data_IF_422485174014
#
_entry.id   IF_422485174014
#
_cell.length_a   1.000
_cell.length_b   1.000
_cell.length_c   1.000
_cell.angle_alpha   90.00
_cell.angle_beta   90.00
_cell.angle_gamma   90.00
#
_symmetry.space_group_name_H-M   'P 1'
#
loop_
_entity.id
_entity.type
_entity.pdbx_description
1 polymer ?
#
# COMPACT_ATOMS: atom_id res chain seq x y z
N UNK A 1 -11.55 4.59 -10.47
CA UNK A 1 -11.72 5.36 -11.35
C UNK A 1 -11.54 6.16 -12.20
N UNK A 2 -10.23 6.66 -11.35
CA UNK A 2 -9.34 7.46 -12.59
C UNK A 2 -8.41 6.13 -13.92
N UNK A 3 -8.41 5.30 -13.14
CA UNK A 3 -7.94 3.91 -14.28
C UNK A 3 -9.18 3.21 -14.68
N UNK A 4 -10.15 3.62 -15.32
CA UNK A 4 -11.34 3.00 -16.08
C UNK A 4 -12.06 1.70 -15.69
N UNK A 5 -11.43 0.87 -15.00
CA UNK A 5 -11.80 -0.49 -14.61
C UNK A 5 -13.18 -0.82 -14.07
N UNK A 6 -13.74 0.66 -13.25
CA UNK A 6 -15.10 0.49 -12.84
C UNK A 6 -15.66 1.68 -13.00
N UNK A 7 -16.75 1.90 -13.56
CA UNK A 7 -17.40 3.09 -13.35
C UNK A 7 -17.85 3.04 -11.91
N UNK A 8 -17.63 4.46 -11.67
CA UNK A 8 -18.71 4.96 -10.34
C UNK A 8 -19.67 4.71 -9.73
N UNK A 9 -20.76 4.52 -10.26
CA UNK A 9 -21.72 3.73 -9.99
C UNK A 9 -21.90 2.49 -9.41
N UNK A 10 -20.62 1.88 -9.60
CA UNK A 10 -20.41 0.25 -9.85
C UNK A 10 -19.82 -0.08 -8.30
N UNK A 11 -19.53 1.04 -7.84
CA UNK A 11 -18.79 1.20 -6.51
C UNK A 11 -18.91 1.58 -5.49
N UNK A 12 -19.41 0.86 -4.27
CA UNK A 12 -20.10 1.31 -3.18
C UNK A 12 -18.70 1.42 -1.95
N UNK A 13 -18.49 2.31 -1.40
CA UNK A 13 -18.01 3.00 -0.25
C UNK A 13 -18.52 2.70 1.09
N UNK A 14 -18.25 1.76 2.09
CA UNK A 14 -18.57 2.23 3.57
C UNK A 14 -17.39 2.60 4.46
N UNK A 15 -18.49 3.74 4.98
CA UNK A 15 -17.85 4.39 5.32
C UNK A 15 -18.12 5.15 6.59
N UNK A 16 -18.12 5.12 8.46
CA UNK A 16 -17.89 5.45 9.37
C UNK A 16 -18.76 7.00 10.00
N UNK A 17 -17.21 7.55 9.29
CA UNK A 17 -17.07 8.84 9.58
C UNK A 17 -17.84 9.93 8.69
N UNK A 18 -18.91 10.87 8.86
CA UNK A 18 -19.75 11.97 8.01
C UNK A 18 -18.82 12.18 7.34
N UNK A 19 -18.01 12.83 7.58
CA UNK A 19 -17.10 14.23 7.16
C UNK A 19 -16.36 13.42 5.99
N UNK A 20 -15.82 11.92 6.03
CA UNK A 20 -15.52 11.66 4.79
C UNK A 20 -16.20 10.91 4.31
N UNK A 21 -17.26 10.47 4.44
CA UNK A 21 -18.78 10.13 3.72
C UNK A 21 -18.85 11.20 2.38
N UNK A 22 -19.18 12.37 2.72
CA UNK A 22 -19.04 13.37 1.87
C UNK A 22 -18.26 13.94 0.83
N UNK A 23 -16.47 13.80 1.81
CA UNK A 23 -15.58 14.05 1.25
C UNK A 23 -15.54 12.63 -0.36
N UNK A 24 -15.55 11.65 0.21
CA UNK A 24 -15.15 10.44 -1.01
C UNK A 24 -16.92 10.59 -1.79
N UNK A 25 -18.01 10.65 -1.34
CA UNK A 25 -19.23 11.10 -2.68
C UNK A 25 -18.90 12.27 -3.37
N UNK A 26 -18.02 13.39 -2.59
CA UNK A 26 -18.21 14.61 -3.77
C UNK A 26 -17.02 14.27 -4.16
N UNK A 27 -15.96 13.64 -4.14
CA UNK A 27 -14.95 13.68 -5.11
C UNK A 27 -14.94 12.39 -6.24
N UNK A 28 -15.52 11.28 -5.74
CA UNK A 28 -15.38 10.48 -6.73
C UNK A 28 -16.81 9.86 -7.18
N UNK A 29 -18.34 10.56 -6.86
CA UNK A 29 -19.27 10.26 -7.33
C UNK A 29 -19.93 9.01 -6.99
N UNK A 30 -18.98 8.25 -6.27
CA UNK A 30 -19.57 6.47 -6.01
C UNK A 30 -20.61 6.36 -4.63
N UNK A 31 -21.46 5.35 -4.31
CA UNK A 31 -22.52 5.06 -3.59
C UNK A 31 -22.08 4.82 -2.58
N UNK A 32 -22.24 5.63 -1.35
CA UNK A 32 -22.04 5.57 0.24
C UNK A 32 -23.23 4.72 0.96
N UNK A 33 -22.51 3.92 1.60
CA UNK A 33 -23.16 3.35 2.98
C UNK A 33 -22.59 3.04 4.10
N UNK A 34 -22.95 3.11 5.24
CA UNK A 34 -22.61 2.47 6.56
C UNK A 34 -22.70 1.65 7.07
N UNK A 35 -23.33 0.76 6.40
CA UNK A 35 -23.49 -0.99 6.38
C UNK A 35 -22.57 -1.26 5.44
N UNK A 36 -21.51 -2.00 6.46
CA UNK A 36 -20.33 -3.02 5.71
C UNK A 36 -20.85 -4.27 4.79
N UNK A 37 -22.34 -4.48 5.33
CA UNK A 37 -23.00 -5.58 4.53
C UNK A 37 -23.69 -5.70 3.03
N UNK A 38 -24.11 -4.36 2.79
CA UNK A 38 -23.88 -3.01 1.67
C UNK A 38 -22.97 -3.54 0.82
N UNK A 39 -21.99 -3.04 1.31
CA UNK A 39 -20.97 -2.90 0.17
C UNK A 39 -19.88 -4.56 0.10
N UNK A 40 -20.18 -5.43 1.33
CA UNK A 40 -20.25 -6.93 0.80
C UNK A 40 -20.35 -7.73 -0.24
N UNK A 41 -21.72 -6.88 -0.52
CA UNK A 41 -22.53 -7.28 -1.55
C UNK A 41 -22.02 -7.16 -3.17
N UNK A 42 -20.71 -6.73 -3.24
CA UNK A 42 -20.27 -6.75 -4.35
C UNK A 42 -19.38 -7.95 -4.51
N UNK A 43 -18.77 -8.40 -5.77
CA UNK A 43 -17.82 -9.36 -6.68
C UNK A 43 -16.73 -8.87 -6.00
N UNK A 44 -16.27 -7.85 -5.65
CA UNK A 44 -14.84 -7.49 -5.48
C UNK A 44 -15.04 -6.82 -4.03
N UNK A 45 -14.57 -6.80 -3.12
CA UNK A 45 -14.63 -6.32 -1.81
C UNK A 45 -13.33 -5.98 -1.04
N UNK A 46 -12.71 -4.49 -1.32
CA UNK A 46 -12.17 -4.35 -0.72
C UNK A 46 -12.09 -3.74 0.62
N UNK A 47 -10.69 -4.27 1.63
CA UNK A 47 -11.21 -3.88 2.96
C UNK A 47 -9.54 -2.93 2.98
N UNK A 48 -10.13 -1.91 2.92
CA UNK A 48 -9.20 -0.55 3.46
C UNK A 48 -9.29 -0.10 4.76
N UNK A 49 -9.51 -0.96 6.01
CA UNK A 49 -9.70 -0.39 7.22
C UNK A 49 -8.80 -0.10 8.21
N UNK A 50 -8.25 0.42 9.19
CA UNK A 50 -7.26 -0.01 10.22
C UNK A 50 -6.76 -1.82 10.08
N UNK A 51 -5.83 -2.12 10.66
CA UNK A 51 -5.32 -3.52 10.65
C UNK A 51 -6.75 -4.13 11.85
N UNK A 52 -6.41 -3.35 12.89
CA UNK A 52 -7.56 -3.69 13.95
C UNK A 52 -8.40 -3.52 14.05
N UNK A 53 -9.19 -3.14 12.82
CA UNK A 53 -10.75 -3.54 13.03
C UNK A 53 -11.31 -4.27 12.05
N UNK A 54 -9.96 -4.97 10.83
CA UNK A 54 -10.14 -6.06 10.26
C UNK A 54 -10.88 -7.13 10.22
N UNK A 55 -10.51 -7.38 11.73
CA UNK A 55 -11.37 -9.14 12.31
C UNK A 55 -12.97 -8.59 12.80
N UNK A 56 -12.65 -7.83 13.02
CA UNK A 56 -14.44 -7.19 13.36
C UNK A 56 -15.71 -7.05 11.97
N UNK A 57 -14.65 -6.12 11.53
CA UNK A 57 -15.72 -6.31 9.84
C UNK A 57 -15.42 -7.41 8.96
N UNK A 58 -14.62 -8.47 8.93
CA UNK A 58 -14.82 -9.60 8.48
C UNK A 58 -15.75 -10.48 8.99
N UNK A 59 -15.94 -10.27 10.52
CA UNK A 59 -17.03 -10.75 11.45
C UNK A 59 -18.17 -10.37 11.09
N UNK A 60 -18.32 -9.07 11.19
CA UNK A 60 -19.75 -8.67 10.37
C UNK A 60 -20.46 -9.20 8.65
N UNK A 61 -19.67 -9.37 7.63
CA UNK A 61 -19.91 -9.40 6.28
C UNK A 61 -20.11 -10.73 6.36
N UNK A 62 -18.73 -12.02 6.89
CA UNK A 62 -18.90 -12.96 6.74
C UNK A 62 -20.04 -13.77 6.28
N UNK A 63 -21.12 -13.70 6.96
CA UNK A 63 -22.55 -14.65 6.63
C UNK A 63 -23.50 -13.66 5.56
N UNK A 64 -23.16 -12.80 5.34
CA UNK A 64 -23.55 -12.12 4.42
C UNK A 64 -23.17 -11.72 2.95
N UNK A 65 -21.85 -12.67 2.84
CA UNK A 65 -21.00 -12.74 1.42
C UNK A 65 -21.49 -13.26 0.52
N UNK A 66 -22.50 -12.77 -0.62
CA UNK A 66 -22.92 -13.59 -1.52
C UNK A 66 -21.90 -14.30 -2.25
N UNK A 67 -22.14 -15.39 -3.24
CA UNK A 67 -21.20 -16.60 -3.43
C UNK A 67 -20.02 -16.00 -3.92
N UNK A 68 -19.00 -16.74 -3.27
CA UNK A 68 -17.03 -16.50 -3.12
C UNK A 68 -16.94 -14.46 -3.55
N UNK A 69 -17.49 -13.94 -3.09
CA UNK A 69 -16.63 -12.52 -3.56
C UNK A 69 -15.23 -13.06 -3.78
N UNK A 70 -14.69 -11.83 -4.48
CA UNK A 70 -13.02 -12.12 -4.46
C UNK A 70 -12.43 -10.81 -2.79
N UNK A 71 -12.07 -11.12 -1.82
CA UNK A 71 -11.87 -10.10 -0.51
C UNK A 71 -10.23 -9.52 -1.00
N UNK A 72 -10.03 -8.79 -1.17
CA UNK A 72 -8.77 -8.07 -1.28
C UNK A 72 -8.38 -7.39 0.18
N UNK A 73 -7.32 -7.40 0.64
CA UNK A 73 -7.02 -7.11 2.23
C UNK A 73 -5.80 -5.94 1.64
N UNK A 74 -6.06 -4.49 1.84
CA UNK A 74 -4.91 -3.37 1.97
C UNK A 74 -4.09 -3.39 3.36
N UNK A 75 -4.77 -4.22 4.28
CA UNK A 75 -4.53 -4.03 5.62
C UNK A 75 -3.05 -4.62 5.94
N UNK A 76 -2.04 -3.67 6.44
CA UNK A 76 -0.72 -4.24 6.88
C UNK A 76 -1.07 -5.15 8.34
N UNK A 77 0.36 -5.97 8.55
CA UNK A 77 0.46 -6.52 9.69
C UNK A 77 -1.21 -7.56 9.66
N UNK A 78 -1.72 -7.98 8.86
CA UNK A 78 -3.01 -8.81 9.26
C UNK A 78 -2.18 -10.25 8.13
N UNK A 79 -2.18 -11.09 8.20
CA UNK A 79 -2.08 -12.47 8.06
C UNK A 79 -2.80 -13.01 7.14
N UNK A 80 -2.68 -13.37 5.68
CA UNK A 80 -3.52 -14.41 4.86
C UNK A 80 -4.54 -15.48 5.37
N UNK A 81 -3.16 -15.83 6.05
CA UNK A 81 -4.10 -16.75 6.94
C UNK A 81 -5.40 -17.03 7.62
N UNK A 82 -5.00 -15.44 8.52
CA UNK A 82 -6.40 -14.98 9.38
C UNK A 82 -7.24 -14.72 8.70
N UNK A 83 -6.78 -14.00 7.52
CA UNK A 83 -8.35 -13.49 6.72
C UNK A 83 -9.36 -14.55 6.58
N UNK A 84 -8.67 -15.64 6.22
CA UNK A 84 -9.06 -16.69 5.78
C UNK A 84 -9.91 -17.92 6.31
N UNK A 85 -9.76 -17.94 7.73
CA UNK A 85 -10.11 -18.23 8.52
C UNK A 85 -11.38 -18.02 9.25
N UNK A 86 -11.22 -16.56 9.18
CA UNK A 86 -12.90 -15.80 9.18
C UNK A 86 -13.91 -15.50 8.54
N UNK A 87 -13.60 -15.90 7.32
CA UNK A 87 -14.62 -16.21 6.30
C UNK A 87 -14.91 -17.48 5.72
N UNK A 88 -16.41 -18.11 4.92
CA UNK A 88 -16.48 -18.60 4.04
C UNK A 88 -15.47 -19.66 3.69
N UNK A 89 -15.77 -20.96 3.58
CA UNK A 89 -14.51 -22.35 3.24
C UNK A 89 -14.63 -21.57 1.66
N UNK A 90 -13.57 -21.85 0.76
CA UNK A 90 -13.02 -21.88 -0.56
C UNK A 90 -13.64 -19.66 -0.88
N UNK A 91 -13.46 -19.06 0.03
CA UNK A 91 -13.47 -17.67 -0.62
C UNK A 91 -12.08 -17.23 -0.99
N UNK A 92 -11.89 -16.73 -2.33
CA UNK A 92 -10.97 -16.08 -2.99
C UNK A 92 -10.01 -14.73 -2.22
N UNK A 93 -9.03 -15.11 -1.67
CA UNK A 93 -8.30 -13.77 -0.46
C UNK A 93 -7.26 -13.28 -1.22
N UNK A 94 -6.60 -12.48 -1.55
CA UNK A 94 -5.59 -11.66 -1.95
C UNK A 94 -5.51 -10.07 -0.92
N UNK A 95 -3.58 -10.65 -0.82
CA UNK A 95 -3.63 -9.56 0.16
C UNK A 95 -2.45 -8.65 -0.78
N UNK A 96 -2.74 -7.23 -0.84
CA UNK A 96 -1.97 -6.10 -1.21
C UNK A 96 -1.80 -4.72 -0.61
N UNK A 97 -0.33 -4.67 -0.29
CA UNK A 97 0.38 -3.48 0.38
C UNK A 97 0.49 -2.54 -0.53
N UNK A 98 -0.08 -1.39 -1.34
CA UNK A 98 0.04 -0.27 -1.77
C UNK A 98 0.96 0.88 -1.47
N UNK A 99 1.51 1.44 -2.20
CA UNK A 99 2.38 2.54 -1.20
C UNK A 99 2.23 3.90 -1.80
N UNK A 100 1.94 5.13 -1.79
CA UNK A 100 1.23 6.17 -1.71
C UNK A 100 1.53 6.55 -3.18
N UNK A 101 3.12 6.36 -4.42
CA UNK A 101 2.72 6.64 -5.17
C UNK A 101 1.80 5.74 -6.53
N UNK A 102 1.03 4.79 -6.02
CA UNK A 102 0.19 4.49 -6.38
C UNK A 102 -0.95 5.10 -6.99
N UNK A 103 -0.76 6.25 -5.96
CA UNK A 103 -2.01 7.24 -6.35
C UNK A 103 -1.70 7.96 -8.10
N UNK A 104 -0.59 7.99 -8.35
CA UNK A 104 -0.20 9.11 -9.82
C UNK A 104 0.23 7.28 -11.12
N UNK A 105 -0.13 6.57 -10.25
CA UNK A 105 -0.30 4.63 -11.07
C UNK A 105 1.34 4.01 -11.02
N UNK A 106 2.32 4.81 -10.08
CA UNK A 106 3.49 4.65 -10.48
C UNK A 106 3.95 3.67 -9.17
N UNK A 107 2.69 3.28 -8.35
CA UNK A 107 3.58 2.45 -7.21
C UNK A 107 4.14 1.45 -7.14
N UNK A 108 4.79 0.31 -6.59
CA UNK A 108 5.11 -0.67 -6.16
C UNK A 108 4.25 -1.44 -5.13
N UNK A 109 3.55 -2.32 -5.63
CA UNK A 109 2.44 -3.03 -5.01
C UNK A 109 2.65 -4.53 -4.89
N UNK A 110 3.08 -5.21 -3.80
CA UNK A 110 3.37 -6.68 -3.44
C UNK A 110 2.35 -7.22 -2.92
N UNK A 111 2.10 -8.34 -3.41
CA UNK A 111 1.06 -9.11 -3.72
C UNK A 111 1.20 -10.69 -2.90
N UNK A 112 0.43 -11.26 -2.36
CA UNK A 112 0.00 -12.65 -1.89
C UNK A 112 -1.24 -12.91 -2.15
N UNK A 113 -1.46 -14.21 -2.78
CA UNK A 113 -2.38 -14.98 -3.01
C UNK A 113 -2.62 -15.69 -1.95
N UNK A 114 -3.90 -16.24 -2.02
CA UNK A 114 -5.13 -17.02 -1.06
C UNK A 114 -4.86 -18.46 -1.50
N UNK A 115 -5.13 -19.58 -0.68
CA UNK A 115 -5.17 -20.91 -0.72
C UNK A 115 -6.23 -21.11 -1.90
N UNK A 116 -7.09 -20.48 -1.93
CA UNK A 116 -8.25 -20.72 -2.98
C UNK A 116 -8.76 -19.38 -3.98
N UNK A 117 -7.55 -18.71 -4.02
CA UNK A 117 -7.89 -17.81 -5.36
C UNK A 117 -7.59 -18.47 -6.55
N UNK A 118 -9.01 -18.26 -7.10
CA UNK A 118 -9.45 -18.93 -8.92
C UNK A 118 -8.41 -17.64 -9.74
N UNK A 119 -8.43 -18.90 -10.62
CA UNK A 119 -7.71 -17.78 -12.17
C UNK A 119 -8.61 -16.31 -12.19
N UNK A 120 -10.04 -16.93 -12.29
CA UNK A 120 -10.70 -15.36 -12.57
C UNK A 120 -10.45 -14.39 -11.37
N UNK A 121 -10.32 -14.74 -10.07
CA UNK A 121 -10.20 -13.80 -9.35
C UNK A 121 -8.97 -13.26 -9.24
N UNK A 122 -7.93 -13.71 -9.55
CA UNK A 122 -6.64 -13.50 -9.94
C UNK A 122 -6.52 -12.26 -11.00
N UNK A 123 -7.28 -12.75 -12.53
CA UNK A 123 -7.51 -12.03 -13.59
C UNK A 123 -8.54 -10.64 -13.14
N UNK A 124 -9.30 -10.79 -12.52
CA UNK A 124 -9.69 -9.56 -12.07
C UNK A 124 -8.82 -8.48 -10.68
N UNK A 125 -7.90 -8.89 -10.33
CA UNK A 125 -7.22 -8.32 -9.75
C UNK A 125 -5.65 -7.65 -10.15
N UNK A 126 -5.47 -8.32 -10.98
CA UNK A 126 -3.97 -8.03 -11.95
C UNK A 126 -4.75 -6.81 -12.56
N UNK A 127 -5.88 -6.65 -13.15
CA UNK A 127 -6.45 -5.42 -13.68
C UNK A 127 -6.43 -4.37 -12.69
N UNK A 128 -6.80 -4.30 -11.46
CA UNK A 128 -6.76 -3.70 -10.65
C UNK A 128 -5.19 -2.79 -9.98
N UNK A 129 -4.63 -3.83 -9.84
CA UNK A 129 -2.92 -3.61 -10.05
C UNK A 129 -2.34 -2.98 -11.13
N UNK A 130 -2.83 -3.66 -12.57
CA UNK A 130 -2.04 -3.10 -13.15
C UNK A 130 -2.57 -1.10 -13.14
N UNK A 131 -3.72 -0.47 -12.68
CA UNK A 131 -3.67 0.76 -12.11
C UNK A 131 -3.04 1.35 -11.04
N UNK A 132 -2.24 0.68 -10.76
CA UNK A 132 -1.53 1.10 -9.32
C UNK A 132 0.00 1.30 -9.68
N UNK A 133 0.83 0.46 -10.86
CA UNK A 133 1.66 0.57 -10.78
C UNK A 133 2.60 -1.21 -11.29
N UNK A 134 3.77 -0.80 -10.56
CA UNK A 134 4.49 -2.26 -10.68
C UNK A 134 4.04 -3.05 -9.26
N UNK A 135 3.84 -4.48 -9.82
CA UNK A 135 3.48 -5.60 -8.89
C UNK A 135 4.58 -6.57 -8.34
N UNK A 136 4.53 -7.22 -7.74
CA UNK A 136 5.25 -8.55 -7.14
C UNK A 136 4.39 -9.52 -6.55
N UNK A 137 4.55 -10.50 -7.04
CA UNK A 137 4.02 -11.89 -5.71
C UNK A 137 5.43 -12.23 -5.48
N UNK A 138 4.86 -12.25 -3.40
CA UNK A 138 5.79 -12.54 -2.62
C UNK A 138 5.01 -13.32 -1.58
N UNK A 139 5.41 -14.43 -1.02
CA UNK A 139 4.95 -14.70 -0.09
C UNK A 139 4.86 -14.22 1.34
N UNK A 140 3.34 -14.76 1.95
CA UNK A 140 2.92 -13.91 2.73
C UNK A 140 3.73 -13.52 4.53
N UNK A 141 4.51 -14.57 4.95
CA UNK A 141 6.17 -14.09 5.37
C UNK A 141 6.88 -12.76 5.49
N UNK A 142 7.27 -12.16 4.04
CA UNK A 142 7.99 -11.65 3.38
C UNK A 142 7.04 -10.18 3.90
N UNK A 143 5.73 -9.96 3.68
CA UNK A 143 4.53 -9.10 3.55
C UNK A 143 5.27 -8.08 4.45
N UNK A 144 5.93 -7.89 5.77
CA UNK A 144 6.14 -7.23 6.69
C UNK A 144 7.06 -6.08 6.55
N UNK A 145 8.14 -6.92 6.18
CA UNK A 145 9.69 -6.45 5.34
C UNK A 145 9.36 -5.45 4.04
N UNK A 146 8.25 -5.79 3.05
CA UNK A 146 8.13 -5.08 1.83
C UNK A 146 7.00 -4.21 2.20
N UNK A 147 6.61 -4.00 3.55
CA UNK A 147 5.36 -2.70 4.59
C UNK A 147 6.57 -2.24 4.78
N UNK A 148 7.40 -2.55 5.15
CA UNK A 148 8.79 -1.09 5.69
C UNK A 148 9.23 -0.86 4.49
N UNK A 149 10.13 -1.65 3.87
CA UNK A 149 10.66 -1.04 2.66
C UNK A 149 10.17 -0.24 1.50
N UNK A 150 8.73 -0.46 0.80
CA UNK A 150 7.87 -0.42 -0.03
C UNK A 150 6.63 0.90 0.96
N UNK A 151 6.10 0.55 1.06
CA UNK A 151 4.54 1.21 1.87
C UNK A 151 4.96 2.69 2.94
N UNK A 152 6.23 1.97 3.40
CA UNK A 152 7.26 2.84 4.37
C UNK A 152 7.72 3.84 3.58
N UNK A 153 8.40 3.43 2.90
CA UNK A 153 8.98 3.54 1.91
C UNK A 153 9.13 5.37 1.35
N UNK A 154 8.03 5.69 0.74
CA UNK A 154 8.12 7.16 0.44
C UNK A 154 8.42 8.58 1.76
N UNK A 155 7.77 7.88 2.76
CA UNK A 155 8.32 8.47 3.81
C UNK A 155 9.97 8.83 4.30
N UNK A 156 11.24 7.75 3.46
CA UNK A 156 12.30 7.81 3.63
C UNK A 156 12.87 8.80 2.61
N UNK A 157 12.43 9.26 1.52
CA UNK A 157 12.95 9.83 -0.05
C UNK A 157 12.08 11.24 0.12
N UNK A 158 11.14 11.64 1.05
CA UNK A 158 10.20 13.08 1.02
C UNK A 158 10.96 13.63 2.12
N UNK A 159 11.36 13.77 3.25
CA UNK A 159 12.69 14.52 3.98
C UNK A 159 13.89 14.95 2.93
N UNK A 160 14.33 14.33 2.41
CA UNK A 160 15.23 14.53 1.19
C UNK A 160 15.21 15.55 0.45
N UNK A 161 13.86 15.14 -0.17
CA UNK A 161 13.46 16.40 -1.26
C UNK A 161 13.28 17.35 -0.71
N UNK A 162 12.91 17.65 0.04
CA UNK A 162 12.20 18.40 1.18
C UNK A 162 13.49 19.94 0.91
N UNK A 163 14.53 19.09 1.62
CA UNK A 163 16.08 19.76 2.19
C UNK A 163 16.66 20.10 0.83
N UNK A 164 16.39 19.55 -0.62
CA UNK A 164 16.52 20.12 -1.77
C UNK A 164 16.05 21.26 -2.73
N UNK A 165 14.63 21.14 -2.20
CA UNK A 165 13.64 22.28 -2.12
C UNK A 165 14.29 23.38 -1.54
N UNK A 166 13.98 23.17 -0.05
CA UNK A 166 14.47 24.37 0.58
C UNK A 166 15.85 25.07 0.17
N UNK A 167 16.40 24.11 0.18
CA UNK A 167 17.96 24.76 -0.48
C UNK A 167 18.18 25.42 -1.90
N UNK A 168 17.19 24.98 -2.62
CA UNK A 168 17.46 25.85 -3.58
C UNK A 168 16.65 26.68 -3.99
N UNK A 169 15.62 27.23 -3.05
CA UNK A 169 15.06 28.32 -2.92
C UNK A 169 16.18 29.35 -2.08
N UNK A 170 16.32 28.59 -1.59
CA UNK A 170 17.04 29.84 -0.34
C UNK A 170 18.59 30.39 -1.25
N UNK A 171 18.94 29.09 -2.33
CA UNK A 171 19.98 29.36 -3.44
C UNK A 171 19.37 30.17 -4.37
N UNK A 172 18.26 30.89 -4.37
CA UNK A 172 17.63 31.90 -5.28
C UNK A 172 17.00 31.16 -6.42
N UNK A 173 16.77 30.05 -6.27
CA UNK A 173 15.62 29.50 -7.50
C UNK A 173 14.29 30.26 -7.40
N UNK A 174 13.67 30.04 -7.79
CA UNK A 174 12.04 30.09 -7.70
C UNK A 174 11.58 28.76 -6.90
N UNK A 175 10.25 28.61 -6.07
CA UNK A 175 9.65 27.62 -6.24
C UNK A 175 9.35 26.67 -6.63
N UNK A 176 9.04 26.90 -8.22
CA UNK A 176 8.56 25.92 -8.97
C UNK A 176 10.10 24.90 -9.95
N UNK A 177 10.87 26.15 -9.92
CA UNK A 177 11.96 25.73 -10.49
C UNK A 177 13.10 24.29 -9.41
N UNK A 178 13.02 24.88 -7.99
CA UNK A 178 13.35 24.24 -7.17
C UNK A 178 12.54 22.53 -7.28
N UNK A 179 11.16 22.96 -7.13
CA UNK A 179 10.39 21.69 -7.17
C UNK A 179 11.04 20.58 -8.22
N UNK A 180 10.59 21.27 -9.55
CA UNK A 180 10.83 20.33 -10.85
C UNK A 180 12.21 19.93 -10.64
N UNK A 181 13.39 20.48 -9.98
CA UNK A 181 14.94 20.03 -10.42
C UNK A 181 15.19 19.16 -9.14
N UNK A 182 14.99 19.00 -8.24
CA UNK A 182 14.71 17.97 -7.41
C UNK A 182 13.89 16.85 -7.22
N UNK A 183 12.57 17.16 -8.34
CA UNK A 183 11.83 15.66 -8.50
C UNK A 183 12.51 14.94 -9.62
N UNK A 184 12.82 15.89 -10.37
CA UNK A 184 13.41 15.33 -11.65
C UNK A 184 15.02 14.36 -11.23
N UNK A 185 15.54 14.70 -10.48
CA UNK A 185 17.35 14.59 -10.29
C UNK A 185 16.71 12.99 -9.03
N UNK A 186 15.76 13.14 -8.38
CA UNK A 186 15.49 11.75 -7.63
C UNK A 186 15.00 10.73 -8.30
N UNK A 187 13.57 10.96 -9.44
CA UNK A 187 13.35 10.06 -10.41
C UNK A 187 14.40 9.82 -11.09
N UNK A 188 15.02 10.60 -11.69
CA UNK A 188 16.22 9.97 -13.08
C UNK A 188 17.45 9.02 -11.84
N UNK A 189 17.86 9.34 -10.67
CA UNK A 189 18.52 8.53 -9.96
C UNK A 189 17.87 7.60 -9.46
N UNK A 190 17.08 7.08 -9.37
CA UNK A 190 16.32 6.02 -9.17
C UNK A 190 15.62 5.22 -10.25
N UNK A 191 15.83 5.59 -11.63
CA UNK A 191 15.95 5.23 -12.77
C UNK A 191 17.32 4.67 -13.34
N UNK A 192 18.51 5.19 -13.30
CA UNK A 192 19.41 5.20 -13.04
C UNK A 192 19.98 3.89 -12.25
N UNK A 193 19.79 4.16 -11.12
CA UNK A 193 20.13 2.53 -10.44
C UNK A 193 18.83 1.48 -10.55
N UNK A 194 18.08 1.64 -11.28
CA UNK A 194 17.61 0.20 -11.69
C UNK A 194 17.41 -0.27 -13.26
N UNK A 195 18.25 0.95 -13.38
CA UNK A 195 19.13 -0.01 -15.13
C UNK A 195 20.30 -0.55 -15.36
N UNK A 196 20.95 -0.22 -14.33
CA UNK A 196 22.27 -0.20 -14.01
C UNK A 196 22.25 -1.73 -13.21
N UNK A 197 23.56 -2.42 -13.60
CA UNK A 197 24.24 -3.33 -12.52
C UNK A 197 24.92 -2.95 -11.76
N UNK A 198 25.56 -2.08 -11.27
CA UNK A 198 26.66 -1.58 -10.43
C UNK A 198 25.74 -1.13 -9.18
N UNK A 199 26.25 -1.26 -8.14
CA UNK A 199 25.95 -1.21 -6.92
C UNK A 199 25.71 0.90 -6.70
N UNK A 200 24.48 1.28 -6.43
CA UNK A 200 24.46 2.37 -5.78
C UNK A 200 25.87 3.67 -5.21
N UNK A 201 26.78 2.52 -4.38
CA UNK A 201 28.40 3.16 -4.41
C UNK A 201 29.05 3.47 -5.29
N UNK A 202 29.17 2.88 -6.28
CA UNK A 202 29.36 3.00 -7.37
C UNK A 202 29.14 3.58 -8.24
N UNK A 203 27.86 4.20 -8.68
CA UNK A 203 27.17 4.64 -9.65
C UNK A 203 27.60 5.88 -9.04
N UNK A 204 28.08 6.47 -7.80
CA UNK A 204 28.65 8.04 -7.03
C UNK A 204 29.35 8.28 -7.56
N UNK A 205 30.37 7.35 -8.31
CA UNK A 205 31.27 7.83 -9.19
C UNK A 205 31.25 8.58 -10.40
N UNK A 206 30.17 8.57 -10.76
CA UNK A 206 29.81 9.52 -12.03
C UNK A 206 29.44 11.07 -11.63
N UNK A 207 29.64 11.47 -10.67
CA UNK A 207 29.08 12.57 -10.19
C UNK A 207 30.63 12.95 -9.51
N UNK A 208 31.35 12.02 -9.54
CA UNK A 208 32.61 12.91 -8.95
C UNK A 208 32.82 13.24 -7.63
N UNK A 209 31.58 13.50 -6.74
CA UNK A 209 31.26 14.42 -5.73
C UNK A 209 30.98 13.74 -4.73
N UNK A 210 30.90 13.65 -3.26
CA UNK A 210 30.42 12.97 -1.99
C UNK A 210 30.22 14.04 -0.98
N UNK A 211 29.21 15.22 -0.92
CA UNK A 211 28.71 16.37 -0.31
C UNK A 211 27.85 15.71 1.32
N UNK A 212 27.63 14.29 1.11
CA UNK A 212 27.15 14.06 2.25
C UNK A 212 27.98 12.95 3.12
N UNK A 213 27.44 12.78 4.58
CA UNK A 213 28.09 11.62 5.14
C UNK A 213 27.64 10.12 5.32
N UNK A 214 28.01 9.74 3.76
CA UNK A 214 26.90 8.74 3.08
C UNK A 214 27.04 7.25 4.43
N UNK A 215 27.89 6.57 5.38
CA UNK A 215 27.56 5.99 6.30
C UNK A 215 26.73 6.79 7.26
N UNK A 216 26.27 7.68 7.78
CA UNK A 216 25.33 8.30 8.77
C UNK A 216 24.03 8.14 8.25
N UNK A 217 23.85 8.83 6.53
CA UNK A 217 22.45 8.37 5.89
C UNK A 217 22.49 7.03 5.71
N UNK A 218 23.18 6.12 5.36
CA UNK A 218 23.08 4.63 5.43
C UNK A 218 22.16 4.28 6.31
N UNK A 219 23.27 4.35 7.79
CA UNK A 219 22.93 3.64 8.85
C UNK A 219 21.06 4.55 9.40
N UNK A 220 21.43 5.37 9.30
CA UNK A 220 20.28 6.03 9.61
C UNK A 220 18.44 5.40 8.42
N UNK A 221 18.87 5.35 7.79
CA UNK A 221 17.65 4.52 6.81
C UNK A 221 17.52 3.50 6.86
N UNK A 222 18.62 2.62 7.19
CA UNK A 222 18.10 0.95 7.29
C UNK A 222 18.05 0.92 8.89
N UNK A 223 17.97 1.50 9.57
CA UNK A 223 17.57 1.50 11.19
C UNK A 223 15.83 2.01 10.90
N UNK A 224 15.87 3.08 10.39
CA UNK A 224 14.06 3.23 10.20
C UNK A 224 13.56 2.20 9.58
N UNK A 225 14.09 1.79 8.75
CA UNK A 225 13.33 0.22 7.90
C UNK A 225 13.25 -0.65 8.91
N UNK A 226 13.76 -1.14 9.96
CA UNK A 226 14.20 -2.08 10.33
C UNK A 226 13.25 -1.83 11.74
N UNK A 227 13.16 -0.58 12.02
CA UNK A 227 12.34 -0.61 13.15
C UNK A 227 10.85 -0.35 12.28
N UNK A 228 10.46 -0.48 11.47
CA UNK A 228 9.34 -0.50 10.62
C UNK A 228 9.00 -1.61 10.66
N UNK A 229 9.90 -2.44 10.46
CA UNK A 229 9.19 -4.23 10.09
C UNK A 229 9.25 -4.40 11.38
N UNK A 230 9.91 -3.85 12.33
CA UNK A 230 9.31 -4.66 13.76
C UNK A 230 8.50 -4.30 14.56
N UNK A 231 7.76 -2.89 14.22
CA UNK A 231 6.52 -2.71 14.33
C UNK A 231 5.62 -3.51 13.52
N UNK A 232 5.79 -4.08 12.59
CA UNK A 232 4.76 -4.44 12.06
C UNK A 232 4.60 -6.14 12.21
N UNK A 233 5.82 -6.75 12.39
CA UNK A 233 5.62 -7.82 13.03
C UNK A 233 4.94 -7.51 14.65
N UNK A 234 5.49 -6.63 15.03
CA UNK A 234 4.87 -6.21 16.78
C UNK A 234 3.28 -6.73 16.28
N UNK A 235 2.63 -5.71 15.83
CA UNK A 235 1.07 -5.43 15.26
C UNK A 235 0.72 -6.92 14.65
N UNK A 236 1.31 -7.53 13.76
CA UNK A 236 0.80 -8.21 13.73
C UNK A 236 0.38 -9.97 14.23
N UNK A 237 1.34 -9.88 15.35
CA UNK A 237 1.52 -10.56 16.83
C UNK A 237 -0.13 -10.44 17.63
N UNK A 238 0.05 -8.85 17.68
CA UNK A 238 -1.49 -8.70 18.59
C UNK A 238 -2.52 -9.07 17.97
N UNK A 239 -2.44 -8.64 16.39
CA UNK A 239 -4.05 -9.37 15.75
C UNK A 239 -4.20 -10.42 16.14
N UNK A 240 -3.01 -11.18 15.63
CA UNK A 240 -3.24 -12.86 15.57
C UNK A 240 -3.50 -13.54 17.34
N UNK A 241 -2.99 -12.73 18.39
CA UNK A 241 -3.49 -13.42 19.23
C UNK A 241 -4.80 -13.07 20.17
N UNK A 242 -5.32 -11.53 19.49
CA UNK A 242 -6.62 -11.05 19.70
C UNK A 242 -7.89 -11.99 19.05
N UNK A 243 -7.27 -12.29 18.03
CA UNK A 243 -8.27 -13.28 16.73
C UNK A 243 -8.32 -14.65 17.58
N UNK A 244 -7.29 -15.31 18.31
CA UNK A 244 -7.50 -16.63 19.20
C UNK A 244 -7.89 -16.21 19.98
N UNK A 245 -8.46 -14.93 21.01
CA UNK A 245 -9.20 -15.31 22.63
C UNK A 245 -10.58 -14.75 21.92
N UNK A 246 -11.10 -16.00 22.59
CA UNK A 246 -12.31 -16.19 22.26
C UNK A 246 -13.32 -14.47 23.14
N UNK A 247 -14.13 -14.20 22.74
CA UNK A 247 -14.74 -13.16 22.92
C UNK A 247 -15.70 -13.52 24.30
N UNK A 248 -15.52 -13.50 25.37
CA UNK A 248 -16.10 -13.22 26.60
C UNK A 248 -17.08 -13.19 26.63
#
# INVERSE_FOLDING_TARGET
VNGAEAQAQDIVACETKDVRREEIARRFGVRITTDSADAAAAELVILAVPPLEVTKVLGAIRDRLPHRPVIVSFAAAVPIALIESLLPPATSVIRINPNSPSLVGVGFNPVTYGSNVTGQARALVDRLLAALGATVEIDDAAMNLYTALTAVGPTYFLPVLDAMIAAGVEGGLSREAAVAAATATAHGTAALAAQRTEDPEQLKLYTGLRPLRDAEVRDLVKQAITDAGGRMTALQQKITDAARTPSS
#
